data_IF_671148804311
#
_entry.id   IF_671148804311
#
_cell.length_a   1.000
_cell.length_b   1.000
_cell.length_c   1.000
_cell.angle_alpha   90.00
_cell.angle_beta   90.00
_cell.angle_gamma   90.00
#
_symmetry.space_group_name_H-M   'P 1'
#
loop_
_entity.id
_entity.type
_entity.pdbx_description
1 polymer ?
#
# COMPACT_ATOMS: atom_id res chain seq x y z
N UNK A 1 -2.04 7.03 -6.49
CA UNK A 1 -1.03 5.73 -6.93
C UNK A 1 -1.46 4.98 -6.30
N UNK A 2 -0.90 4.74 -4.78
CA UNK A 2 -0.85 3.53 -4.22
C UNK A 2 -1.84 2.75 -3.90
N UNK A 3 -2.63 3.18 -3.54
CA UNK A 3 -4.07 2.73 -3.60
C UNK A 3 -4.46 2.03 -4.79
N UNK A 4 -4.61 2.60 -5.81
CA UNK A 4 -4.94 2.04 -7.22
C UNK A 4 -4.27 0.79 -7.43
N UNK A 5 -2.95 0.58 -7.41
CA UNK A 5 -2.18 -0.50 -7.39
C UNK A 5 -2.51 -1.76 -6.43
N UNK A 6 -2.61 -1.06 -5.26
CA UNK A 6 -3.12 -2.20 -4.58
C UNK A 6 -4.91 -3.15 -4.53
N UNK A 7 -5.14 -1.94 -4.66
CA UNK A 7 -7.05 -2.33 -5.69
C UNK A 7 -6.37 -3.45 -6.53
N UNK A 8 -5.58 -3.15 -7.42
CA UNK A 8 -5.53 -4.30 -8.52
C UNK A 8 -4.66 -5.38 -8.31
N UNK A 9 -3.92 -5.77 -7.71
CA UNK A 9 -2.64 -6.77 -7.23
C UNK A 9 -3.29 -7.59 -6.14
N UNK A 10 -4.62 -7.23 -5.15
CA UNK A 10 -5.40 -7.99 -4.45
C UNK A 10 -6.80 -8.42 -4.86
N UNK A 11 -7.04 -7.93 -6.08
CA UNK A 11 -8.32 -8.16 -7.29
C UNK A 11 -9.72 -7.33 -6.92
N UNK A 12 -9.50 -6.48 -6.56
CA UNK A 12 -10.51 -5.61 -5.93
C UNK A 12 -11.12 -4.72 -7.15
N UNK A 13 -10.08 -4.62 -8.53
CA UNK A 13 -10.42 -3.97 -9.54
C UNK A 13 -11.25 -4.35 -10.35
N UNK A 14 -10.60 -6.02 -10.77
CA UNK A 14 -10.55 -6.69 -11.90
C UNK A 14 -11.19 -8.49 -11.74
N UNK A 15 -11.07 -8.64 -10.53
CA UNK A 15 -10.98 -9.92 -10.02
C UNK A 15 -9.47 -10.87 -9.88
N UNK A 16 -8.40 -10.06 -10.48
CA UNK A 16 -7.40 -11.16 -10.95
C UNK A 16 -6.52 -10.99 -9.70
N UNK A 17 -5.89 -11.42 -9.33
CA UNK A 17 -4.86 -10.90 -8.32
C UNK A 17 -3.52 -11.25 -8.68
N UNK A 18 -2.15 -10.89 -7.97
CA UNK A 18 -0.81 -10.35 -7.91
C UNK A 18 -0.40 -12.28 -8.30
N UNK A 19 0.64 -12.36 -8.69
CA UNK A 19 1.16 -13.96 -8.95
C UNK A 19 2.30 -13.93 -7.60
N UNK A 20 2.60 -13.22 -7.38
CA UNK A 20 3.33 -13.23 -6.47
C UNK A 20 3.03 -13.81 -4.77
N UNK A 21 1.82 -13.65 -5.33
CA UNK A 21 0.84 -14.18 -3.95
C UNK A 21 0.93 -15.60 -3.54
N UNK A 22 1.40 -16.57 -4.46
CA UNK A 22 1.54 -17.63 -4.47
C UNK A 22 2.81 -18.69 -3.85
N UNK A 23 3.48 -17.37 -3.55
CA UNK A 23 5.26 -17.44 -2.86
C UNK A 23 5.37 -16.74 -1.81
N UNK A 24 4.53 -15.72 -1.48
CA UNK A 24 4.74 -14.65 -0.20
C UNK A 24 3.18 -14.08 0.13
N UNK A 25 2.91 -13.59 1.20
CA UNK A 25 1.79 -13.02 1.61
C UNK A 25 2.15 -11.91 2.46
N UNK A 26 1.54 -10.62 2.48
CA UNK A 26 1.64 -9.82 3.15
C UNK A 26 0.95 -9.87 4.69
N UNK A 27 1.56 -9.73 5.75
CA UNK A 27 0.92 -10.18 7.00
C UNK A 27 1.03 -8.90 7.62
N UNK A 28 0.90 -7.70 7.23
CA UNK A 28 0.70 -6.55 7.94
C UNK A 28 0.42 -5.47 7.07
N UNK A 29 0.13 -4.23 6.97
CA UNK A 29 -0.18 -2.76 6.01
C UNK A 29 -0.84 -2.21 6.58
N UNK A 30 -0.38 -0.81 6.41
CA UNK A 30 -0.65 0.69 7.39
C UNK A 30 0.17 1.59 5.97
N UNK A 31 -0.70 2.90 6.06
CA UNK A 31 -0.22 4.16 5.67
C UNK A 31 0.39 5.24 6.55
N UNK A 32 1.35 5.57 6.33
CA UNK A 32 1.88 6.99 7.05
C UNK A 32 2.03 8.15 6.10
N UNK A 33 1.88 9.48 7.36
CA UNK A 33 2.44 10.74 6.58
C UNK A 33 3.74 11.02 6.80
N UNK A 34 4.79 11.61 6.13
CA UNK A 34 6.18 11.83 6.56
C UNK A 34 6.10 13.23 6.17
N UNK A 35 5.73 14.35 7.32
CA UNK A 35 5.74 15.62 7.14
C UNK A 35 7.02 15.92 7.03
N UNK A 36 6.97 17.28 6.09
CA UNK A 36 8.19 18.05 5.91
C UNK A 36 8.94 18.59 7.50
N UNK A 37 10.23 18.71 7.83
CA UNK A 37 10.88 18.47 8.66
C UNK A 37 10.47 19.80 9.63
N UNK A 38 10.06 20.81 9.09
CA UNK A 38 9.65 22.25 9.80
C UNK A 38 8.14 21.76 9.88
N UNK A 39 7.39 21.21 9.39
CA UNK A 39 6.29 20.91 10.19
C UNK A 39 6.38 20.03 11.48
N UNK A 40 7.65 19.13 10.98
CA UNK A 40 7.62 18.13 12.03
C UNK A 40 8.04 18.79 13.53
N UNK A 41 8.79 19.64 13.43
CA UNK A 41 9.41 20.46 14.40
C UNK A 41 8.66 21.81 14.89
N UNK A 42 7.31 21.72 14.11
CA UNK A 42 6.48 22.70 14.61
C UNK A 42 5.14 22.05 15.61
N UNK A 43 5.44 20.78 15.40
CA UNK A 43 4.70 20.11 16.46
C UNK A 43 4.61 20.41 18.23
#
# INVERSE_FOLDING_TARGET
>A
NIEQQLLSMFGDLDGKRDAMLRFSRAVTGSYYFAPSLTRLLSL
#
